data_IF_612695845090
#
_entry.id   IF_612695845090
#
_cell.length_a   1.000
_cell.length_b   1.000
_cell.length_c   1.000
_cell.angle_alpha   90.00
_cell.angle_beta   90.00
_cell.angle_gamma   90.00
#
_symmetry.space_group_name_H-M   'P 1'
#
loop_
_entity.id
_entity.type
_entity.pdbx_description
1 polymer ?
2 water ?
#
# COMPACT_ATOMS: atom_id res chain seq x y z
N UNK A 3 9.21 35.46 -7.09
CA UNK A 3 8.99 35.12 -8.54
C UNK A 3 8.44 33.70 -8.63
N UNK A 4 9.32 32.73 -8.46
CA UNK A 4 8.94 31.32 -8.50
C UNK A 4 8.68 30.90 -7.06
N UNK A 5 7.54 30.23 -6.79
CA UNK A 5 7.25 29.80 -5.43
C UNK A 5 8.31 28.87 -4.88
N UNK A 6 8.53 28.93 -3.57
CA UNK A 6 9.53 28.08 -2.94
C UNK A 6 9.04 26.63 -2.84
N UNK A 7 7.79 26.46 -2.41
CA UNK A 7 7.22 25.13 -2.28
C UNK A 7 5.77 25.15 -2.69
N UNK A 8 5.37 24.16 -3.49
CA UNK A 8 3.99 24.00 -3.89
C UNK A 8 3.46 22.85 -3.03
N UNK A 9 2.41 23.10 -2.27
CA UNK A 9 1.83 22.07 -1.43
C UNK A 9 0.50 21.65 -2.03
N UNK A 10 0.44 20.42 -2.50
CA UNK A 10 -0.76 19.85 -3.12
C UNK A 10 -1.59 19.07 -2.09
N UNK A 11 -2.87 19.40 -2.01
CA UNK A 11 -3.77 18.73 -1.07
C UNK A 11 -4.90 18.03 -1.82
N UNK A 12 -4.88 16.68 -1.85
CA UNK A 12 -5.92 15.90 -2.53
C UNK A 12 -7.12 15.85 -1.57
N UNK A 13 -8.27 16.31 -2.06
CA UNK A 13 -9.45 16.40 -1.23
C UNK A 13 -10.64 15.51 -1.59
N UNK A 14 -11.13 14.76 -0.60
CA UNK A 14 -12.31 13.89 -0.77
C UNK A 14 -13.00 13.59 0.56
N UNK A 15 -14.18 14.16 0.76
CA UNK A 15 -14.95 13.94 1.99
C UNK A 15 -14.13 14.13 3.25
N UNK A 16 -13.68 15.37 3.48
CA UNK A 16 -12.86 15.70 4.64
C UNK A 16 -13.21 17.11 5.09
N UNK A 17 -14.43 17.51 4.80
CA UNK A 17 -14.94 18.82 5.14
C UNK A 17 -14.73 19.21 6.62
N UNK A 18 -14.61 18.22 7.48
CA UNK A 18 -14.43 18.48 8.91
C UNK A 18 -12.98 18.68 9.28
N UNK A 19 -12.08 18.45 8.33
CA UNK A 19 -10.64 18.59 8.55
C UNK A 19 -9.97 19.64 7.67
N UNK A 20 -10.51 19.87 6.49
CA UNK A 20 -9.97 20.81 5.51
C UNK A 20 -9.53 22.18 6.03
N UNK A 21 -10.44 22.91 6.68
CA UNK A 21 -10.13 24.25 7.20
C UNK A 21 -8.87 24.27 8.05
N UNK A 22 -8.82 23.43 9.07
CA UNK A 22 -7.67 23.40 9.95
C UNK A 22 -6.40 23.08 9.16
N UNK A 23 -6.54 22.26 8.13
CA UNK A 23 -5.42 21.86 7.29
C UNK A 23 -4.88 23.01 6.45
N UNK A 24 -5.75 23.63 5.68
CA UNK A 24 -5.34 24.74 4.82
C UNK A 24 -4.83 25.91 5.66
N UNK A 25 -5.43 26.10 6.84
CA UNK A 25 -5.05 27.19 7.72
C UNK A 25 -3.65 26.95 8.31
N UNK A 26 -3.25 25.69 8.43
CA UNK A 26 -1.93 25.35 8.96
C UNK A 26 -0.88 25.58 7.87
N UNK A 27 -1.29 25.40 6.62
CA UNK A 27 -0.40 25.62 5.50
C UNK A 27 -0.28 27.13 5.25
N UNK A 28 -1.29 27.87 5.67
CA UNK A 28 -1.28 29.32 5.48
C UNK A 28 -0.46 29.98 6.57
N UNK A 29 -0.28 29.26 7.67
CA UNK A 29 0.47 29.76 8.80
C UNK A 29 1.95 29.39 8.79
N UNK A 30 2.40 28.69 7.75
CA UNK A 30 3.80 28.27 7.67
C UNK A 30 4.75 29.46 7.79
N UNK A 31 5.95 29.21 8.31
CA UNK A 31 6.94 30.27 8.47
C UNK A 31 7.69 30.55 7.17
N UNK A 32 7.73 29.56 6.29
CA UNK A 32 8.40 29.74 5.00
C UNK A 32 7.51 30.59 4.11
N UNK A 33 8.13 31.56 3.42
CA UNK A 33 7.40 32.45 2.52
C UNK A 33 7.23 31.79 1.17
N UNK A 34 6.49 32.47 0.31
CA UNK A 34 6.26 32.03 -1.05
C UNK A 34 5.83 30.58 -1.22
N UNK A 35 4.77 30.22 -0.52
CA UNK A 35 4.22 28.89 -0.59
C UNK A 35 2.99 28.95 -1.48
N UNK A 36 2.95 28.07 -2.47
CA UNK A 36 1.82 27.97 -3.37
C UNK A 36 0.98 26.79 -2.88
N UNK A 37 -0.30 27.04 -2.59
CA UNK A 37 -1.20 26.01 -2.07
C UNK A 37 -2.16 25.58 -3.18
N UNK A 38 -2.20 24.28 -3.44
CA UNK A 38 -3.02 23.74 -4.48
C UNK A 38 -4.04 22.78 -3.90
N UNK A 39 -5.31 23.06 -4.15
CA UNK A 39 -6.37 22.23 -3.63
C UNK A 39 -7.02 21.49 -4.79
N UNK A 40 -7.02 20.16 -4.72
CA UNK A 40 -7.62 19.35 -5.77
C UNK A 40 -8.88 18.69 -5.24
N UNK A 41 -10.03 19.21 -5.65
CA UNK A 41 -11.33 18.71 -5.23
C UNK A 41 -11.73 17.55 -6.13
N UNK A 42 -11.49 16.34 -5.64
CA UNK A 42 -11.78 15.13 -6.39
C UNK A 42 -13.28 14.79 -6.32
N UNK A 43 -14.10 15.77 -6.70
CA UNK A 43 -15.55 15.65 -6.67
C UNK A 43 -16.01 15.24 -5.26
N UNK A 44 -15.64 16.05 -4.28
CA UNK A 44 -15.98 15.79 -2.87
C UNK A 44 -17.49 15.92 -2.64
N UNK A 45 -18.10 14.85 -2.10
CA UNK A 45 -19.54 14.81 -1.81
C UNK A 45 -20.07 15.82 -0.79
N UNK A 46 -19.22 16.31 0.09
CA UNK A 46 -19.63 17.28 1.11
C UNK A 46 -19.51 18.73 0.64
N UNK A 47 -19.13 19.62 1.55
CA UNK A 47 -18.98 21.04 1.21
C UNK A 47 -17.57 21.50 0.84
N UNK A 48 -16.64 20.56 0.71
CA UNK A 48 -15.27 20.89 0.34
C UNK A 48 -15.18 21.69 -0.96
N UNK A 49 -16.07 21.44 -1.93
CA UNK A 49 -15.95 22.23 -3.16
C UNK A 49 -16.05 23.74 -2.91
N UNK A 50 -17.03 24.16 -2.10
CA UNK A 50 -17.20 25.58 -1.81
C UNK A 50 -16.11 26.09 -0.86
N UNK A 51 -15.72 25.26 0.09
CA UNK A 51 -14.67 25.62 1.03
C UNK A 51 -13.40 25.94 0.21
N UNK A 52 -13.16 25.17 -0.84
CA UNK A 52 -11.99 25.44 -1.70
C UNK A 52 -12.17 26.78 -2.40
N UNK A 53 -13.36 27.05 -2.92
CA UNK A 53 -13.59 28.32 -3.60
C UNK A 53 -13.44 29.50 -2.64
N UNK A 54 -13.94 29.31 -1.42
CA UNK A 54 -13.84 30.33 -0.39
C UNK A 54 -12.38 30.68 -0.16
N UNK A 55 -11.53 29.67 -0.07
CA UNK A 55 -10.10 29.91 0.16
C UNK A 55 -9.47 30.57 -1.06
N UNK A 56 -9.82 30.09 -2.25
CA UNK A 56 -9.25 30.65 -3.47
C UNK A 56 -9.67 32.10 -3.64
N UNK A 57 -10.80 32.46 -3.05
CA UNK A 57 -11.31 33.82 -3.13
C UNK A 57 -10.68 34.71 -2.05
N UNK A 58 -10.63 34.21 -0.82
CA UNK A 58 -10.07 34.97 0.29
C UNK A 58 -8.54 35.09 0.32
N UNK A 59 -7.82 34.27 -0.44
CA UNK A 59 -6.35 34.35 -0.46
C UNK A 59 -5.75 34.34 -1.87
N UNK A 60 -4.54 34.91 -2.04
CA UNK A 60 -3.88 34.98 -3.36
C UNK A 60 -2.96 33.83 -3.76
N UNK A 61 -2.59 32.98 -2.82
CA UNK A 61 -1.69 31.89 -3.16
C UNK A 61 -2.35 30.52 -3.13
N UNK A 62 -3.65 30.48 -3.43
CA UNK A 62 -4.40 29.24 -3.44
C UNK A 62 -5.04 28.92 -4.79
N UNK A 63 -4.59 27.82 -5.40
CA UNK A 63 -5.13 27.37 -6.68
C UNK A 63 -6.08 26.21 -6.41
N UNK A 64 -7.15 26.13 -7.19
CA UNK A 64 -8.15 25.09 -7.01
C UNK A 64 -8.56 24.42 -8.31
N UNK A 65 -8.80 23.11 -8.24
CA UNK A 65 -9.25 22.36 -9.39
C UNK A 65 -10.35 21.41 -8.93
N UNK A 66 -11.48 21.46 -9.63
CA UNK A 66 -12.62 20.61 -9.37
C UNK A 66 -12.63 19.50 -10.43
N UNK A 67 -12.46 18.26 -10.00
CA UNK A 67 -12.43 17.14 -10.93
C UNK A 67 -13.58 16.18 -10.75
N UNK A 68 -13.81 15.40 -11.80
CA UNK A 68 -14.80 14.36 -11.77
C UNK A 68 -13.94 13.32 -11.01
N UNK A 69 -14.50 12.71 -9.98
CA UNK A 69 -13.79 11.76 -9.13
C UNK A 69 -12.91 10.74 -9.86
N UNK A 70 -11.67 10.61 -9.40
CA UNK A 70 -10.74 9.67 -10.02
C UNK A 70 -9.70 9.12 -9.05
N UNK A 71 -9.81 9.49 -7.78
CA UNK A 71 -8.88 9.00 -6.77
C UNK A 71 -7.79 9.98 -6.34
N UNK A 72 -7.20 9.75 -5.17
CA UNK A 72 -6.17 10.64 -4.65
C UNK A 72 -4.86 10.67 -5.46
N UNK A 73 -4.45 9.53 -5.99
CA UNK A 73 -3.24 9.47 -6.80
C UNK A 73 -3.39 10.34 -8.03
N UNK A 74 -4.50 10.20 -8.73
CA UNK A 74 -4.73 11.03 -9.91
C UNK A 74 -4.90 12.49 -9.50
N UNK A 75 -5.40 12.72 -8.29
CA UNK A 75 -5.59 14.09 -7.82
C UNK A 75 -4.22 14.73 -7.62
N UNK A 76 -3.31 14.01 -6.96
CA UNK A 76 -1.98 14.52 -6.73
C UNK A 76 -1.31 14.85 -8.06
N UNK A 77 -1.60 14.04 -9.08
CA UNK A 77 -1.03 14.28 -10.41
C UNK A 77 -1.53 15.61 -10.99
N UNK A 78 -2.83 15.87 -10.89
CA UNK A 78 -3.37 17.11 -11.39
C UNK A 78 -2.67 18.25 -10.66
N UNK A 79 -2.45 18.05 -9.36
CA UNK A 79 -1.75 19.05 -8.57
C UNK A 79 -0.37 19.30 -9.13
N UNK A 80 0.35 18.23 -9.48
CA UNK A 80 1.69 18.36 -10.05
C UNK A 80 1.68 19.09 -11.39
N UNK A 81 0.60 18.92 -12.16
CA UNK A 81 0.51 19.57 -13.46
C UNK A 81 0.44 21.09 -13.35
N UNK A 82 -0.13 21.59 -12.25
CA UNK A 82 -0.24 23.03 -12.08
C UNK A 82 0.78 23.59 -11.13
N UNK A 83 1.50 22.73 -10.41
CA UNK A 83 2.51 23.19 -9.45
C UNK A 83 3.61 23.97 -10.16
N UNK A 84 4.06 25.07 -9.54
CA UNK A 84 5.12 25.87 -10.14
C UNK A 84 6.31 26.08 -9.20
N UNK A 85 6.20 25.63 -7.95
CA UNK A 85 7.30 25.82 -7.02
C UNK A 85 8.59 25.10 -7.36
N UNK A 86 9.69 25.52 -6.76
CA UNK A 86 10.97 24.87 -7.01
C UNK A 86 10.90 23.47 -6.39
N UNK A 87 10.15 23.39 -5.29
CA UNK A 87 9.95 22.12 -4.61
C UNK A 87 8.44 21.88 -4.55
N UNK A 88 8.08 20.63 -4.31
CA UNK A 88 6.68 20.28 -4.24
C UNK A 88 6.47 19.31 -3.08
N UNK A 89 5.26 19.28 -2.55
CA UNK A 89 4.95 18.39 -1.44
C UNK A 89 3.46 18.06 -1.38
N UNK A 90 3.12 16.98 -0.69
CA UNK A 90 1.75 16.58 -0.55
C UNK A 90 1.37 16.57 0.90
N UNK A 91 0.17 17.03 1.20
CA UNK A 91 -0.33 17.06 2.56
C UNK A 91 -1.74 16.48 2.59
N UNK A 92 -1.97 15.54 3.50
CA UNK A 92 -3.28 14.92 3.63
C UNK A 92 -4.26 15.91 4.23
N UNK A 93 -5.51 15.85 3.79
CA UNK A 93 -6.54 16.73 4.30
C UNK A 93 -6.60 16.66 5.82
N UNK A 94 -6.57 15.44 6.36
CA UNK A 94 -6.66 15.24 7.80
C UNK A 94 -5.35 15.47 8.54
N UNK A 95 -4.53 16.36 7.99
CA UNK A 95 -3.24 16.66 8.61
C UNK A 95 -2.95 18.15 8.67
N UNK A 96 -2.90 18.70 9.88
CA UNK A 96 -2.57 20.10 10.08
C UNK A 96 -1.11 20.08 10.53
N UNK A 97 -0.23 20.62 9.69
CA UNK A 97 1.21 20.61 9.96
C UNK A 97 1.79 21.77 10.78
N UNK A 98 2.92 21.46 11.42
CA UNK A 98 3.67 22.41 12.24
C UNK A 98 4.27 23.52 11.37
N UNK A 99 3.96 24.76 11.72
CA UNK A 99 4.41 25.94 10.96
C UNK A 99 5.90 26.12 10.65
N UNK A 100 6.79 25.37 11.30
CA UNK A 100 8.22 25.50 10.98
C UNK A 100 8.65 24.37 10.07
N UNK A 101 7.76 23.41 9.87
CA UNK A 101 8.06 22.25 9.06
C UNK A 101 8.65 22.48 7.68
N UNK A 102 7.91 23.16 6.80
CA UNK A 102 8.44 23.38 5.46
C UNK A 102 9.69 24.24 5.45
N UNK A 103 9.82 25.13 6.41
CA UNK A 103 11.02 25.96 6.48
C UNK A 103 12.21 25.05 6.71
N UNK A 104 12.09 24.18 7.69
CA UNK A 104 13.16 23.26 8.02
C UNK A 104 13.53 22.43 6.79
N UNK A 105 12.56 21.77 6.19
CA UNK A 105 12.86 20.94 5.02
C UNK A 105 13.42 21.72 3.84
N UNK A 106 12.90 22.92 3.61
CA UNK A 106 13.38 23.73 2.52
C UNK A 106 14.85 24.09 2.71
N UNK A 107 15.19 24.58 3.90
CA UNK A 107 16.56 24.98 4.19
C UNK A 107 17.54 23.84 3.99
N UNK A 108 17.16 22.65 4.46
CA UNK A 108 18.01 21.47 4.34
C UNK A 108 18.23 21.14 2.87
N UNK A 109 17.13 21.05 2.12
CA UNK A 109 17.19 20.74 0.70
C UNK A 109 18.04 21.77 -0.04
N UNK A 110 17.99 23.02 0.39
CA UNK A 110 18.77 24.07 -0.27
C UNK A 110 20.25 23.98 0.07
N UNK A 111 20.55 23.61 1.31
CA UNK A 111 21.94 23.50 1.75
C UNK A 111 22.69 22.39 1.01
N UNK A 112 22.11 21.19 0.97
CA UNK A 112 22.74 20.06 0.31
C UNK A 112 22.25 19.76 -1.09
N UNK A 113 21.44 20.64 -1.67
CA UNK A 113 20.93 20.43 -3.03
C UNK A 113 20.24 19.06 -3.17
N UNK A 114 19.35 18.77 -2.24
CA UNK A 114 18.62 17.51 -2.25
C UNK A 114 17.61 17.39 -3.39
N UNK A 115 17.30 16.14 -3.74
CA UNK A 115 16.30 15.86 -4.76
C UNK A 115 15.02 15.52 -4.00
N UNK A 116 15.18 15.20 -2.72
CA UNK A 116 14.08 14.85 -1.84
C UNK A 116 14.54 14.85 -0.37
N UNK A 117 13.61 15.19 0.53
CA UNK A 117 13.89 15.25 1.97
C UNK A 117 12.80 14.44 2.66
N UNK A 118 13.20 13.37 3.34
CA UNK A 118 12.24 12.50 4.02
C UNK A 118 11.95 12.74 5.50
N UNK A 119 10.67 12.70 5.83
CA UNK A 119 10.14 12.92 7.18
C UNK A 119 10.84 14.02 7.95
N UNK A 140 19.85 11.87 11.54
CA UNK A 140 20.04 12.61 10.29
C UNK A 140 20.98 11.88 9.34
N UNK A 141 20.54 11.70 8.09
CA UNK A 141 21.35 11.02 7.09
C UNK A 141 21.32 11.74 5.75
N UNK A 142 22.49 11.80 5.12
CA UNK A 142 22.64 12.43 3.80
C UNK A 142 23.17 11.39 2.81
N UNK A 143 22.54 11.28 1.66
CA UNK A 143 23.00 10.33 0.65
C UNK A 143 23.44 11.15 -0.55
N UNK A 144 24.76 11.22 -0.72
CA UNK A 144 25.45 12.01 -1.75
C UNK A 144 25.36 11.54 -3.19
N UNK A 145 25.13 10.25 -3.39
CA UNK A 145 25.07 9.72 -4.75
C UNK A 145 24.04 8.61 -4.92
N UNK A 146 23.63 8.35 -6.16
CA UNK A 146 22.65 7.29 -6.39
C UNK A 146 23.14 5.93 -5.91
N UNK A 147 24.45 5.78 -5.74
CA UNK A 147 25.00 4.52 -5.26
C UNK A 147 24.60 4.30 -3.80
N UNK A 148 24.75 5.33 -2.98
CA UNK A 148 24.38 5.24 -1.58
C UNK A 148 22.88 5.05 -1.47
N UNK A 149 22.15 5.69 -2.38
CA UNK A 149 20.70 5.58 -2.38
C UNK A 149 20.30 4.18 -2.79
N UNK A 150 20.97 3.65 -3.80
CA UNK A 150 20.70 2.30 -4.27
C UNK A 150 20.79 1.27 -3.15
N UNK A 151 21.81 1.43 -2.31
CA UNK A 151 22.04 0.52 -1.19
C UNK A 151 20.90 0.60 -0.21
N UNK A 152 20.35 1.79 -0.08
CA UNK A 152 19.24 2.03 0.82
C UNK A 152 18.02 1.25 0.34
N UNK A 153 17.82 1.23 -0.98
CA UNK A 153 16.69 0.54 -1.60
C UNK A 153 16.76 -0.99 -1.58
N UNK A 154 17.98 -1.55 -1.59
CA UNK A 154 18.17 -3.01 -1.58
C UNK A 154 17.48 -3.71 -0.42
N UNK A 155 17.25 -2.99 0.67
CA UNK A 155 16.60 -3.58 1.84
C UNK A 155 15.16 -4.00 1.52
N UNK A 156 14.56 -3.36 0.52
CA UNK A 156 13.20 -3.66 0.13
C UNK A 156 13.02 -5.00 -0.56
N UNK A 157 14.08 -5.52 -1.17
CA UNK A 157 14.01 -6.81 -1.87
C UNK A 157 14.94 -7.92 -1.36
N UNK A 158 15.65 -7.67 -0.27
CA UNK A 158 16.54 -8.67 0.30
C UNK A 158 15.68 -9.60 1.16
N UNK A 159 16.28 -10.67 1.66
CA UNK A 159 15.53 -11.65 2.46
C UNK A 159 14.95 -11.18 3.79
N UNK A 160 15.73 -10.44 4.58
CA UNK A 160 15.28 -9.98 5.88
C UNK A 160 13.98 -9.17 5.87
N UNK A 161 12.93 -9.68 6.53
CA UNK A 161 11.64 -8.98 6.58
C UNK A 161 11.73 -7.64 7.31
N UNK A 162 12.31 -7.67 8.50
CA UNK A 162 12.42 -6.49 9.33
C UNK A 162 13.09 -5.31 8.64
N UNK A 163 14.15 -5.57 7.89
CA UNK A 163 14.83 -4.51 7.20
C UNK A 163 13.92 -3.97 6.10
N UNK A 164 13.12 -4.84 5.50
CA UNK A 164 12.20 -4.41 4.43
C UNK A 164 11.07 -3.58 5.04
N UNK A 165 10.56 -4.02 6.19
CA UNK A 165 9.49 -3.32 6.87
C UNK A 165 9.99 -1.92 7.24
N UNK A 166 11.19 -1.88 7.81
CA UNK A 166 11.81 -0.63 8.22
C UNK A 166 11.92 0.33 7.04
N UNK A 167 12.54 -0.11 5.95
CA UNK A 167 12.68 0.72 4.75
C UNK A 167 11.34 1.16 4.18
N UNK A 168 10.41 0.22 4.04
CA UNK A 168 9.10 0.54 3.49
C UNK A 168 8.46 1.65 4.30
N UNK A 169 8.54 1.53 5.63
CA UNK A 169 7.97 2.51 6.53
C UNK A 169 8.60 3.88 6.33
N UNK A 170 9.94 3.89 6.34
CA UNK A 170 10.72 5.10 6.16
C UNK A 170 10.42 5.74 4.79
N UNK A 171 10.55 4.94 3.74
CA UNK A 171 10.29 5.38 2.37
C UNK A 171 8.83 5.80 2.14
N UNK A 172 7.94 5.35 3.03
CA UNK A 172 6.52 5.69 2.93
C UNK A 172 6.14 6.82 3.88
N UNK A 173 7.14 7.53 4.40
CA UNK A 173 6.88 8.65 5.30
C UNK A 173 5.89 9.58 4.62
N UNK A 174 4.96 10.13 5.39
CA UNK A 174 3.94 11.03 4.84
C UNK A 174 4.49 12.41 4.49
N UNK A 175 5.45 12.91 5.27
CA UNK A 175 6.01 14.23 5.03
C UNK A 175 7.32 14.16 4.24
N UNK A 176 7.24 14.51 2.96
CA UNK A 176 8.40 14.48 2.05
C UNK A 176 8.39 15.71 1.15
N UNK A 177 9.57 16.27 0.91
CA UNK A 177 9.71 17.45 0.05
C UNK A 177 10.55 17.04 -1.18
N UNK A 178 9.95 17.16 -2.36
CA UNK A 178 10.62 16.78 -3.60
C UNK A 178 11.01 17.99 -4.47
N UNK A 179 12.18 17.90 -5.09
CA UNK A 179 12.64 18.93 -5.99
C UNK A 179 11.74 18.71 -7.23
N UNK A 180 10.89 19.69 -7.52
CA UNK A 180 9.95 19.58 -8.61
C UNK A 180 10.47 19.22 -9.99
N UNK A 181 11.62 19.78 -10.37
CA UNK A 181 12.14 19.48 -11.69
C UNK A 181 12.62 18.03 -11.88
N UNK A 182 12.98 17.37 -10.79
CA UNK A 182 13.40 15.98 -10.92
C UNK A 182 12.16 15.18 -11.31
N UNK A 183 11.03 15.52 -10.69
CA UNK A 183 9.77 14.83 -10.96
C UNK A 183 9.34 15.10 -12.40
N UNK A 184 9.42 16.36 -12.83
CA UNK A 184 9.05 16.69 -14.20
C UNK A 184 10.02 16.09 -15.23
N UNK A 185 11.33 16.24 -15.03
CA UNK A 185 12.33 15.68 -15.95
C UNK A 185 12.15 14.18 -16.14
N UNK A 186 11.84 13.49 -15.05
CA UNK A 186 11.67 12.03 -15.09
C UNK A 186 10.23 11.58 -15.42
N UNK A 187 9.33 12.53 -15.58
CA UNK A 187 7.93 12.26 -15.89
C UNK A 187 7.31 11.36 -14.85
N UNK A 188 7.63 11.60 -13.58
CA UNK A 188 7.09 10.78 -12.50
C UNK A 188 5.68 11.19 -12.08
N UNK A 189 4.80 10.21 -12.03
CA UNK A 189 3.42 10.43 -11.64
C UNK A 189 2.92 9.27 -10.80
N UNK A 190 1.90 9.52 -9.98
CA UNK A 190 1.33 8.46 -9.17
C UNK A 190 0.55 7.50 -10.04
N UNK A 191 0.53 6.24 -9.61
CA UNK A 191 -0.25 5.22 -10.28
C UNK A 191 -1.55 5.33 -9.48
N UNK A 192 -2.71 5.19 -10.12
CA UNK A 192 -3.96 5.26 -9.37
C UNK A 192 -3.98 4.22 -8.25
N UNK A 193 -4.51 4.57 -7.08
CA UNK A 193 -4.57 3.63 -5.97
C UNK A 193 -5.51 2.48 -6.35
N UNK A 194 -6.39 2.75 -7.31
CA UNK A 194 -7.36 1.77 -7.76
C UNK A 194 -6.69 0.67 -8.59
N UNK A 195 -5.41 0.84 -8.89
CA UNK A 195 -4.65 -0.17 -9.62
C UNK A 195 -3.60 -0.72 -8.67
N UNK A 196 -2.91 0.20 -7.99
CA UNK A 196 -1.85 -0.11 -7.01
C UNK A 196 -2.10 0.53 -5.66
N UNK A 197 -2.61 -0.24 -4.68
CA UNK A 197 -2.87 0.31 -3.35
C UNK A 197 -1.60 0.87 -2.70
N UNK A 198 -0.46 0.37 -3.15
CA UNK A 198 0.84 0.78 -2.63
C UNK A 198 1.40 1.91 -3.48
N UNK A 199 0.50 2.61 -4.15
CA UNK A 199 0.85 3.72 -5.03
C UNK A 199 1.78 4.79 -4.43
N UNK A 200 1.59 5.14 -3.16
CA UNK A 200 2.45 6.16 -2.56
C UNK A 200 3.89 5.65 -2.38
N UNK A 201 4.03 4.40 -1.98
CA UNK A 201 5.36 3.82 -1.80
C UNK A 201 6.08 3.78 -3.14
N UNK A 202 5.37 3.31 -4.16
CA UNK A 202 5.93 3.19 -5.50
C UNK A 202 6.40 4.54 -6.03
N UNK A 203 5.59 5.58 -5.84
CA UNK A 203 5.98 6.92 -6.29
C UNK A 203 7.27 7.34 -5.59
N UNK A 204 7.34 7.11 -4.28
CA UNK A 204 8.54 7.49 -3.55
C UNK A 204 9.77 6.73 -4.02
N UNK A 205 9.60 5.45 -4.36
CA UNK A 205 10.73 4.68 -4.87
C UNK A 205 11.10 5.24 -6.25
N UNK A 206 10.10 5.65 -7.04
CA UNK A 206 10.37 6.22 -8.36
C UNK A 206 11.32 7.41 -8.21
N UNK A 207 11.08 8.20 -7.17
CA UNK A 207 11.89 9.37 -6.90
C UNK A 207 13.30 8.98 -6.45
N UNK A 208 13.38 8.13 -5.45
CA UNK A 208 14.66 7.68 -4.91
C UNK A 208 15.54 6.96 -5.95
N UNK A 209 14.96 6.01 -6.67
CA UNK A 209 15.72 5.28 -7.68
C UNK A 209 16.09 6.16 -8.86
N UNK A 210 15.68 7.43 -8.86
CA UNK A 210 15.99 8.34 -9.96
C UNK A 210 16.62 9.63 -9.43
N UNK A 211 17.14 9.58 -8.21
CA UNK A 211 17.76 10.75 -7.60
C UNK A 211 19.28 10.62 -7.44
N UNK A 212 19.90 11.71 -7.00
CA UNK A 212 21.34 11.78 -6.76
C UNK A 212 21.64 12.09 -5.29
N UNK A 213 20.89 13.03 -4.71
CA UNK A 213 21.08 13.42 -3.31
C UNK A 213 19.76 13.38 -2.53
N UNK A 214 19.81 12.79 -1.34
CA UNK A 214 18.63 12.65 -0.51
C UNK A 214 18.95 12.79 0.97
N UNK A 215 18.06 13.44 1.71
CA UNK A 215 18.24 13.63 3.15
C UNK A 215 17.08 13.05 3.92
N UNK A 216 17.34 12.58 5.13
CA UNK A 216 16.30 12.03 5.98
C UNK A 216 16.37 12.72 7.34
N UNK A 217 15.34 13.49 7.66
CA UNK A 217 15.27 14.22 8.92
C UNK A 217 14.74 13.39 10.08
N UNK A 218 15.16 13.73 11.32
CA UNK A 218 14.72 13.03 12.54
C UNK A 218 13.20 13.07 12.71
N UNK B 3 -5.05 -36.12 6.92
CA UNK B 3 -5.59 -35.60 8.21
C UNK B 3 -5.47 -34.08 8.31
N UNK B 4 -4.30 -33.54 7.96
CA UNK B 4 -4.12 -32.09 8.01
C UNK B 4 -4.70 -31.54 6.70
N UNK B 5 -5.39 -30.39 6.78
CA UNK B 5 -5.96 -29.81 5.57
C UNK B 5 -4.96 -29.44 4.47
N UNK B 6 -5.46 -29.47 3.24
CA UNK B 6 -4.66 -29.15 2.08
C UNK B 6 -4.49 -27.64 1.99
N UNK B 7 -5.59 -26.94 2.15
CA UNK B 7 -5.55 -25.50 2.05
C UNK B 7 -6.35 -24.84 3.16
N UNK B 8 -5.78 -23.77 3.71
CA UNK B 8 -6.43 -23.00 4.76
C UNK B 8 -6.77 -21.66 4.15
N UNK B 9 -8.05 -21.32 4.14
CA UNK B 9 -8.52 -20.06 3.60
C UNK B 9 -8.92 -19.15 4.77
N UNK B 10 -8.25 -17.99 4.88
CA UNK B 10 -8.53 -17.04 5.95
C UNK B 10 -9.42 -15.93 5.41
N UNK B 11 -10.52 -15.67 6.12
CA UNK B 11 -11.49 -14.65 5.72
C UNK B 11 -11.63 -13.54 6.77
N UNK B 12 -10.99 -12.39 6.52
CA UNK B 12 -11.09 -11.26 7.46
C UNK B 12 -12.50 -10.67 7.36
N UNK B 13 -13.20 -10.62 8.48
CA UNK B 13 -14.58 -10.14 8.48
C UNK B 13 -14.92 -8.87 9.26
N UNK B 14 -15.54 -7.92 8.57
CA UNK B 14 -15.96 -6.67 9.18
C UNK B 14 -17.10 -6.09 8.36
N UNK B 15 -18.24 -5.86 9.01
CA UNK B 15 -19.41 -5.29 8.33
C UNK B 15 -19.76 -5.84 6.95
N UNK B 16 -19.85 -7.15 6.81
CA UNK B 16 -20.17 -7.75 5.51
C UNK B 16 -21.27 -8.79 5.64
N UNK B 17 -22.23 -8.52 6.51
CA UNK B 17 -23.34 -9.43 6.76
C UNK B 17 -24.05 -9.93 5.50
N UNK B 18 -24.23 -9.04 4.54
CA UNK B 18 -24.92 -9.35 3.29
C UNK B 18 -24.16 -10.23 2.31
N UNK B 19 -22.84 -10.32 2.46
CA UNK B 19 -22.03 -11.11 1.53
C UNK B 19 -21.44 -12.37 2.15
N UNK B 20 -21.41 -12.42 3.48
CA UNK B 20 -20.82 -13.54 4.18
C UNK B 20 -21.32 -14.93 3.80
N UNK B 21 -22.63 -15.09 3.69
CA UNK B 21 -23.19 -16.39 3.32
C UNK B 21 -22.65 -16.88 1.99
N UNK B 22 -22.79 -16.06 0.95
CA UNK B 22 -22.33 -16.41 -0.38
C UNK B 22 -20.84 -16.70 -0.40
N UNK B 23 -20.09 -15.94 0.37
CA UNK B 23 -18.65 -16.15 0.42
C UNK B 23 -18.30 -17.50 1.05
N UNK B 24 -18.87 -17.79 2.22
CA UNK B 24 -18.58 -19.05 2.90
C UNK B 24 -19.08 -20.24 2.09
N UNK B 25 -20.26 -20.08 1.50
CA UNK B 25 -20.87 -21.12 0.68
C UNK B 25 -20.00 -21.43 -0.55
N UNK B 26 -19.42 -20.40 -1.16
CA UNK B 26 -18.56 -20.58 -2.33
C UNK B 26 -17.33 -21.37 -1.88
N UNK B 27 -16.95 -21.18 -0.63
CA UNK B 27 -15.81 -21.88 -0.08
C UNK B 27 -16.17 -23.33 0.23
N UNK B 28 -17.40 -23.56 0.64
CA UNK B 28 -17.86 -24.92 0.93
C UNK B 28 -18.07 -25.74 -0.34
N UNK B 29 -18.35 -25.05 -1.45
CA UNK B 29 -18.61 -25.70 -2.73
C UNK B 29 -17.36 -26.02 -3.55
N UNK B 30 -16.18 -25.83 -2.95
CA UNK B 30 -14.93 -26.09 -3.64
C UNK B 30 -14.73 -27.56 -3.96
N UNK B 31 -14.09 -27.82 -5.10
CA UNK B 31 -13.81 -29.18 -5.54
C UNK B 31 -12.74 -29.83 -4.67
N UNK B 32 -11.82 -29.02 -4.17
CA UNK B 32 -10.76 -29.51 -3.30
C UNK B 32 -11.36 -30.01 -1.98
N UNK B 33 -10.98 -31.23 -1.59
CA UNK B 33 -11.49 -31.92 -0.41
C UNK B 33 -11.19 -31.45 1.01
N UNK B 34 -9.93 -31.16 1.32
CA UNK B 34 -9.62 -30.79 2.70
C UNK B 34 -9.32 -29.32 2.91
N UNK B 35 -10.37 -28.51 2.94
CA UNK B 35 -10.26 -27.08 3.12
C UNK B 35 -10.65 -26.63 4.52
N UNK B 36 -9.75 -25.89 5.15
CA UNK B 36 -9.97 -25.35 6.47
C UNK B 36 -10.36 -23.88 6.31
N UNK B 37 -11.58 -23.53 6.70
CA UNK B 37 -12.06 -22.17 6.57
C UNK B 37 -11.93 -21.48 7.92
N UNK B 38 -11.21 -20.37 7.92
CA UNK B 38 -10.95 -19.59 9.12
C UNK B 38 -11.61 -18.21 9.03
N UNK B 39 -12.67 -18.02 9.81
CA UNK B 39 -13.40 -16.78 9.84
C UNK B 39 -12.90 -15.91 10.99
N UNK B 40 -12.31 -14.77 10.64
CA UNK B 40 -11.77 -13.85 11.63
C UNK B 40 -12.72 -12.67 11.84
N UNK B 41 -13.60 -12.79 12.83
CA UNK B 41 -14.55 -11.73 13.16
C UNK B 41 -13.78 -10.60 13.82
N UNK B 42 -13.53 -9.56 13.04
CA UNK B 42 -12.76 -8.43 13.51
C UNK B 42 -13.68 -7.47 14.25
N UNK B 43 -14.40 -8.02 15.24
CA UNK B 43 -15.35 -7.25 16.05
C UNK B 43 -16.32 -6.49 15.15
N UNK B 44 -16.98 -7.24 14.27
CA UNK B 44 -17.94 -6.68 13.33
C UNK B 44 -19.19 -6.12 14.05
N UNK B 45 -19.63 -4.90 13.69
CA UNK B 45 -20.80 -4.24 14.29
C UNK B 45 -22.15 -4.88 13.93
N UNK B 46 -22.21 -5.57 12.80
CA UNK B 46 -23.46 -6.21 12.39
C UNK B 46 -23.66 -7.55 13.08
N UNK B 47 -24.33 -8.48 12.39
CA UNK B 47 -24.57 -9.81 12.94
C UNK B 47 -23.61 -10.89 12.42
N UNK B 48 -22.48 -10.46 11.87
CA UNK B 48 -21.48 -11.41 11.36
C UNK B 48 -20.92 -12.30 12.48
N UNK B 49 -20.86 -11.80 13.73
CA UNK B 49 -20.32 -12.68 14.77
C UNK B 49 -21.14 -13.97 14.94
N UNK B 50 -22.47 -13.85 14.92
CA UNK B 50 -23.36 -15.00 15.07
C UNK B 50 -23.37 -15.85 13.80
N UNK B 51 -23.24 -15.21 12.65
CA UNK B 51 -23.21 -15.96 11.41
C UNK B 51 -22.00 -16.87 11.48
N UNK B 52 -20.92 -16.32 12.02
CA UNK B 52 -19.70 -17.07 12.16
C UNK B 52 -19.85 -18.28 13.09
N UNK B 53 -20.48 -18.08 14.25
CA UNK B 53 -20.69 -19.18 15.18
C UNK B 53 -21.58 -20.25 14.59
N UNK B 54 -22.60 -19.83 13.86
CA UNK B 54 -23.52 -20.78 13.23
C UNK B 54 -22.80 -21.67 12.23
N UNK B 55 -21.86 -21.10 11.49
CA UNK B 55 -21.12 -21.87 10.50
C UNK B 55 -20.10 -22.82 11.13
N UNK B 56 -19.41 -22.39 12.20
CA UNK B 56 -18.45 -23.27 12.85
C UNK B 56 -19.22 -24.42 13.53
N UNK B 57 -20.41 -24.11 14.05
CA UNK B 57 -21.22 -25.11 14.72
C UNK B 57 -21.79 -26.14 13.75
N UNK B 58 -22.01 -25.72 12.50
CA UNK B 58 -22.56 -26.62 11.49
C UNK B 58 -21.48 -27.45 10.80
N UNK B 59 -20.31 -26.86 10.59
CA UNK B 59 -19.21 -27.56 9.92
C UNK B 59 -17.93 -27.66 10.78
N UNK B 60 -17.40 -28.88 10.95
CA UNK B 60 -16.18 -29.08 11.75
C UNK B 60 -14.90 -28.50 11.13
N UNK B 61 -14.93 -28.21 9.83
CA UNK B 61 -13.74 -27.65 9.19
C UNK B 61 -13.76 -26.11 9.19
N UNK B 62 -14.70 -25.54 9.94
CA UNK B 62 -14.76 -24.09 10.02
C UNK B 62 -14.42 -23.60 11.41
N UNK B 63 -13.38 -22.80 11.50
CA UNK B 63 -12.93 -22.24 12.78
C UNK B 63 -13.25 -20.75 12.81
N UNK B 64 -13.64 -20.25 13.99
CA UNK B 64 -13.96 -18.84 14.15
C UNK B 64 -13.18 -18.18 15.28
N UNK B 65 -12.74 -16.96 15.04
CA UNK B 65 -12.01 -16.20 16.03
C UNK B 65 -12.70 -14.85 16.21
N UNK B 66 -13.14 -14.55 17.43
CA UNK B 66 -13.79 -13.27 17.71
C UNK B 66 -12.69 -12.41 18.31
N UNK B 67 -12.41 -11.33 17.61
CA UNK B 67 -11.30 -10.44 17.95
C UNK B 67 -11.72 -8.99 18.22
N UNK B 68 -10.79 -8.23 18.78
CA UNK B 68 -11.03 -6.83 19.05
C UNK B 68 -10.61 -6.19 17.74
N UNK B 69 -11.31 -5.17 17.30
CA UNK B 69 -10.98 -4.55 16.01
C UNK B 69 -9.51 -4.13 15.86
N UNK B 70 -8.89 -4.54 14.76
CA UNK B 70 -7.49 -4.16 14.52
C UNK B 70 -7.15 -4.07 13.04
N UNK B 71 -8.12 -4.30 12.17
CA UNK B 71 -7.84 -4.18 10.74
C UNK B 71 -7.65 -5.49 9.99
N UNK B 72 -7.59 -5.39 8.67
CA UNK B 72 -7.47 -6.55 7.82
C UNK B 72 -6.12 -7.28 7.89
N UNK B 73 -5.04 -6.51 7.95
CA UNK B 73 -3.71 -7.09 8.01
C UNK B 73 -3.56 -7.90 9.29
N UNK B 74 -3.95 -7.30 10.40
CA UNK B 74 -3.88 -7.95 11.69
C UNK B 74 -4.84 -9.11 11.74
N UNK B 75 -5.94 -9.01 11.00
CA UNK B 75 -6.92 -10.10 10.96
C UNK B 75 -6.32 -11.32 10.25
N UNK B 76 -5.56 -11.07 9.19
CA UNK B 76 -4.93 -12.15 8.45
C UNK B 76 -3.90 -12.84 9.35
N UNK B 77 -3.23 -12.05 10.18
CA UNK B 77 -2.23 -12.58 11.09
C UNK B 77 -2.92 -13.52 12.08
N UNK B 78 -4.11 -13.12 12.54
CA UNK B 78 -4.83 -13.95 13.50
C UNK B 78 -5.18 -15.27 12.85
N UNK B 79 -5.47 -15.23 11.55
CA UNK B 79 -5.79 -16.45 10.84
C UNK B 79 -4.54 -17.31 10.73
N UNK B 80 -3.42 -16.69 10.43
CA UNK B 80 -2.18 -17.44 10.32
C UNK B 80 -1.83 -18.08 11.67
N UNK B 81 -2.15 -17.38 12.75
CA UNK B 81 -1.87 -17.89 14.09
C UNK B 81 -2.56 -19.20 14.38
N UNK B 82 -3.69 -19.47 13.72
CA UNK B 82 -4.42 -20.71 13.96
C UNK B 82 -4.51 -21.67 12.78
N UNK B 83 -4.05 -21.28 11.60
CA UNK B 83 -4.14 -22.17 10.44
C UNK B 83 -3.31 -23.45 10.58
N UNK B 84 -3.74 -24.54 9.96
CA UNK B 84 -3.03 -25.82 10.01
C UNK B 84 -2.83 -26.47 8.65
N UNK B 85 -3.45 -25.92 7.60
CA UNK B 85 -3.32 -26.48 6.27
C UNK B 85 -1.90 -26.48 5.72
N UNK B 86 -1.65 -27.30 4.70
CA UNK B 86 -0.33 -27.37 4.08
C UNK B 86 -0.05 -26.06 3.36
N UNK B 87 -1.12 -25.51 2.78
CA UNK B 87 -1.06 -24.24 2.08
C UNK B 87 -2.10 -23.32 2.71
N UNK B 88 -1.97 -22.02 2.44
CA UNK B 88 -2.88 -21.05 2.99
C UNK B 88 -3.16 -19.95 1.98
N UNK B 89 -4.31 -19.30 2.14
CA UNK B 89 -4.69 -18.23 1.25
C UNK B 89 -5.65 -17.29 1.97
N UNK B 90 -5.75 -16.07 1.47
CA UNK B 90 -6.62 -15.06 2.03
C UNK B 90 -7.74 -14.75 1.03
N UNK B 91 -8.97 -14.74 1.53
CA UNK B 91 -10.14 -14.48 0.71
C UNK B 91 -10.94 -13.28 1.20
N UNK B 92 -11.18 -12.31 0.32
CA UNK B 92 -11.97 -11.12 0.66
C UNK B 92 -13.41 -11.58 0.88
N UNK B 93 -14.03 -11.09 1.95
CA UNK B 93 -15.40 -11.45 2.29
C UNK B 93 -16.40 -11.21 1.17
N UNK B 94 -16.11 -10.26 0.28
CA UNK B 94 -17.02 -9.94 -0.81
C UNK B 94 -16.72 -10.69 -2.11
N UNK B 95 -15.78 -11.63 -2.06
CA UNK B 95 -15.46 -12.41 -3.24
C UNK B 95 -16.11 -13.78 -3.15
N UNK B 96 -16.77 -14.18 -4.22
CA UNK B 96 -17.44 -15.48 -4.32
C UNK B 96 -16.59 -16.20 -5.34
N UNK B 97 -15.76 -17.12 -4.87
CA UNK B 97 -14.84 -17.83 -5.72
C UNK B 97 -15.32 -19.06 -6.49
N UNK B 98 -14.80 -19.21 -7.70
CA UNK B 98 -15.11 -20.34 -8.58
C UNK B 98 -14.86 -21.64 -7.83
N UNK B 99 -15.71 -22.63 -8.07
CA UNK B 99 -15.62 -23.93 -7.40
C UNK B 99 -14.30 -24.71 -7.55
N UNK B 100 -13.55 -24.48 -8.63
CA UNK B 100 -12.30 -25.23 -8.79
C UNK B 100 -11.05 -24.37 -8.62
N UNK B 101 -11.20 -23.16 -8.11
CA UNK B 101 -10.04 -22.31 -7.97
C UNK B 101 -8.90 -22.86 -7.08
N UNK B 102 -9.23 -23.29 -5.87
CA UNK B 102 -8.19 -23.81 -4.99
C UNK B 102 -7.61 -25.18 -5.43
N UNK B 103 -8.46 -26.00 -6.03
CA UNK B 103 -8.04 -27.29 -6.56
C UNK B 103 -6.89 -26.99 -7.54
N UNK B 104 -7.19 -26.17 -8.53
CA UNK B 104 -6.23 -25.80 -9.54
C UNK B 104 -4.92 -25.23 -9.01
N UNK B 105 -4.99 -24.37 -8.00
CA UNK B 105 -3.78 -23.80 -7.45
C UNK B 105 -3.05 -24.81 -6.58
N UNK B 106 -3.80 -25.65 -5.88
CA UNK B 106 -3.18 -26.68 -5.05
C UNK B 106 -2.37 -27.62 -5.95
N UNK B 107 -3.01 -28.14 -7.00
CA UNK B 107 -2.35 -29.06 -7.93
C UNK B 107 -1.12 -28.44 -8.53
N UNK B 108 -1.25 -27.20 -8.99
CA UNK B 108 -0.12 -26.48 -9.58
C UNK B 108 1.01 -26.40 -8.56
N UNK B 109 0.66 -26.03 -7.33
CA UNK B 109 1.62 -25.91 -6.26
C UNK B 109 2.31 -27.25 -5.99
N UNK B 110 1.51 -28.32 -5.87
CA UNK B 110 2.04 -29.66 -5.60
C UNK B 110 2.94 -30.20 -6.72
N UNK B 111 2.63 -29.88 -7.97
CA UNK B 111 3.42 -30.38 -9.08
C UNK B 111 4.85 -29.82 -9.16
N UNK B 112 4.98 -28.50 -8.96
CA UNK B 112 6.29 -27.85 -9.01
C UNK B 112 6.84 -27.54 -7.62
N UNK B 113 6.16 -28.05 -6.60
CA UNK B 113 6.59 -27.84 -5.22
C UNK B 113 6.80 -26.35 -4.97
N UNK B 114 5.81 -25.54 -5.32
CA UNK B 114 5.89 -24.09 -5.14
C UNK B 114 5.79 -23.62 -3.69
N UNK B 115 6.37 -22.45 -3.43
CA UNK B 115 6.29 -21.88 -2.10
C UNK B 115 5.16 -20.87 -2.20
N UNK B 116 4.77 -20.56 -3.44
CA UNK B 116 3.71 -19.61 -3.68
C UNK B 116 3.20 -19.66 -5.13
N UNK B 117 1.88 -19.56 -5.27
CA UNK B 117 1.25 -19.54 -6.59
C UNK B 117 0.50 -18.21 -6.73
N UNK B 118 0.88 -17.39 -7.70
CA UNK B 118 0.24 -16.10 -7.87
C UNK B 118 -0.89 -15.99 -8.89
N UNK B 119 -1.70 -14.96 -8.67
CA UNK B 119 -2.87 -14.61 -9.50
C UNK B 119 -3.81 -15.79 -9.71
N UNK B 140 1.86 -18.24 -18.41
CA UNK B 140 2.31 -19.09 -17.30
C UNK B 140 3.81 -18.93 -17.03
N UNK B 141 4.16 -18.63 -15.78
CA UNK B 141 5.55 -18.45 -15.42
C UNK B 141 5.95 -19.35 -14.28
N UNK B 142 7.23 -19.74 -14.25
CA UNK B 142 7.74 -20.61 -13.20
C UNK B 142 9.16 -20.23 -12.89
N UNK B 143 9.37 -19.64 -11.71
CA UNK B 143 10.71 -19.24 -11.31
C UNK B 143 11.31 -20.33 -10.42
N UNK B 144 12.19 -21.11 -11.04
CA UNK B 144 12.87 -22.25 -10.44
C UNK B 144 13.72 -22.04 -9.19
N UNK B 145 14.36 -20.89 -9.06
CA UNK B 145 15.22 -20.67 -7.90
C UNK B 145 15.32 -19.22 -7.44
N UNK B 146 15.89 -19.05 -6.24
CA UNK B 146 16.06 -17.74 -5.63
C UNK B 146 16.64 -16.75 -6.63
N UNK B 147 17.67 -17.15 -7.34
CA UNK B 147 18.30 -16.29 -8.33
C UNK B 147 17.30 -15.73 -9.35
N UNK B 148 16.38 -16.56 -9.83
CA UNK B 148 15.40 -16.08 -10.80
C UNK B 148 14.38 -15.13 -10.15
N UNK B 149 13.99 -15.45 -8.92
CA UNK B 149 13.05 -14.64 -8.17
C UNK B 149 13.67 -13.29 -7.87
N UNK B 150 14.95 -13.30 -7.50
CA UNK B 150 15.67 -12.06 -7.20
C UNK B 150 15.76 -11.18 -8.44
N UNK B 151 15.97 -11.80 -9.58
CA UNK B 151 16.05 -11.05 -10.83
C UNK B 151 14.73 -10.29 -11.01
N UNK B 152 13.64 -10.96 -10.64
CA UNK B 152 12.30 -10.39 -10.73
C UNK B 152 12.16 -9.18 -9.78
N UNK B 153 12.58 -9.35 -8.53
CA UNK B 153 12.47 -8.29 -7.54
C UNK B 153 13.31 -7.05 -7.87
N UNK B 154 14.32 -7.20 -8.71
CA UNK B 154 15.16 -6.06 -9.08
C UNK B 154 14.39 -4.92 -9.75
N UNK B 155 13.35 -5.24 -10.52
CA UNK B 155 12.57 -4.21 -11.19
C UNK B 155 11.89 -3.26 -10.20
N UNK B 156 11.60 -3.74 -9.00
CA UNK B 156 10.97 -2.88 -8.00
C UNK B 156 11.85 -1.70 -7.58
N UNK B 157 13.17 -1.85 -7.64
CA UNK B 157 14.05 -0.76 -7.24
C UNK B 157 14.97 -0.16 -8.31
N UNK B 158 14.87 -0.63 -9.55
CA UNK B 158 15.68 -0.09 -10.63
C UNK B 158 15.10 1.27 -11.07
N UNK B 159 15.82 1.98 -11.92
CA UNK B 159 15.44 3.31 -12.42
C UNK B 159 14.10 3.43 -13.12
N UNK B 160 13.86 2.55 -14.08
CA UNK B 160 12.63 2.59 -14.86
C UNK B 160 11.35 2.49 -14.05
N UNK B 161 10.50 3.53 -14.13
CA UNK B 161 9.23 3.55 -13.39
C UNK B 161 8.25 2.49 -13.89
N UNK B 162 8.22 2.29 -15.21
CA UNK B 162 7.31 1.33 -15.80
C UNK B 162 7.53 -0.10 -15.31
N UNK B 163 8.77 -0.57 -15.39
CA UNK B 163 9.09 -1.92 -14.94
C UNK B 163 8.70 -2.10 -13.46
N UNK B 164 8.93 -1.08 -12.64
CA UNK B 164 8.55 -1.17 -11.23
C UNK B 164 7.03 -1.25 -11.07
N UNK B 165 6.32 -0.39 -11.80
CA UNK B 165 4.86 -0.40 -11.73
C UNK B 165 4.33 -1.78 -12.09
N UNK B 166 4.69 -2.28 -13.26
CA UNK B 166 4.22 -3.60 -13.70
C UNK B 166 4.58 -4.70 -12.71
N UNK B 167 5.81 -4.72 -12.25
CA UNK B 167 6.22 -5.75 -11.31
C UNK B 167 5.42 -5.64 -10.01
N UNK B 168 5.19 -4.41 -9.56
CA UNK B 168 4.43 -4.19 -8.34
C UNK B 168 2.99 -4.65 -8.51
N UNK B 169 2.46 -4.45 -9.71
CA UNK B 169 1.09 -4.86 -9.99
C UNK B 169 0.92 -6.37 -9.92
N UNK B 170 1.85 -7.11 -10.53
CA UNK B 170 1.73 -8.57 -10.49
C UNK B 170 2.03 -9.13 -9.10
N UNK B 171 2.97 -8.50 -8.41
CA UNK B 171 3.35 -8.92 -7.07
C UNK B 171 2.22 -8.62 -6.08
N UNK B 172 1.29 -7.77 -6.49
CA UNK B 172 0.18 -7.40 -5.63
C UNK B 172 -1.10 -8.14 -5.99
N UNK B 173 -0.96 -9.21 -6.78
CA UNK B 173 -2.09 -10.02 -7.18
C UNK B 173 -2.91 -10.37 -5.94
N UNK B 174 -4.23 -10.22 -6.04
CA UNK B 174 -5.11 -10.50 -4.90
C UNK B 174 -5.08 -11.96 -4.45
N UNK B 175 -5.20 -12.87 -5.40
CA UNK B 175 -5.22 -14.29 -5.06
C UNK B 175 -3.86 -14.96 -5.21
N UNK B 176 -3.38 -15.47 -4.08
CA UNK B 176 -2.09 -16.15 -3.99
C UNK B 176 -2.21 -17.34 -3.02
N UNK B 177 -1.63 -18.47 -3.40
CA UNK B 177 -1.66 -19.63 -2.52
C UNK B 177 -0.25 -19.74 -1.94
N UNK B 178 -0.13 -19.73 -0.62
CA UNK B 178 1.18 -19.78 0.01
C UNK B 178 1.44 -21.09 0.73
N UNK B 179 2.64 -21.61 0.56
CA UNK B 179 3.07 -22.83 1.24
C UNK B 179 3.17 -22.40 2.71
N UNK B 180 2.27 -22.88 3.56
CA UNK B 180 2.27 -22.46 4.95
C UNK B 180 3.59 -22.57 5.72
N UNK B 181 4.25 -23.72 5.63
CA UNK B 181 5.49 -23.90 6.38
C UNK B 181 6.53 -22.83 6.10
N UNK B 182 6.49 -22.24 4.90
CA UNK B 182 7.43 -21.19 4.59
C UNK B 182 7.13 -19.96 5.46
N UNK B 183 5.86 -19.59 5.51
CA UNK B 183 5.44 -18.45 6.30
C UNK B 183 5.78 -18.64 7.78
N UNK B 184 5.56 -19.84 8.30
CA UNK B 184 5.84 -20.11 9.71
C UNK B 184 7.33 -20.18 10.06
N UNK B 185 8.11 -20.77 9.17
CA UNK B 185 9.55 -20.90 9.40
C UNK B 185 10.23 -19.53 9.46
N UNK B 186 9.72 -18.57 8.70
CA UNK B 186 10.28 -17.21 8.67
C UNK B 186 9.41 -16.24 9.47
N UNK B 187 8.37 -16.78 10.12
CA UNK B 187 7.36 -16.03 10.90
C UNK B 187 6.95 -14.72 10.18
N UNK B 188 6.64 -14.88 8.91
CA UNK B 188 6.27 -13.71 8.09
C UNK B 188 4.92 -13.32 8.52
N UNK B 189 4.65 -12.03 8.57
CA UNK B 189 3.35 -11.58 9.01
C UNK B 189 3.05 -10.23 8.35
N UNK B 190 1.78 -9.86 8.29
CA UNK B 190 1.42 -8.60 7.67
C UNK B 190 1.64 -7.46 8.64
N UNK B 191 1.99 -6.30 8.10
CA UNK B 191 2.15 -5.10 8.90
C UNK B 191 0.73 -4.53 8.81
N UNK B 192 0.30 -3.75 9.78
CA UNK B 192 -1.05 -3.17 9.74
C UNK B 192 -1.22 -2.14 8.60
N UNK B 193 -2.36 -2.17 7.89
CA UNK B 193 -2.59 -1.21 6.81
C UNK B 193 -2.54 0.20 7.40
N UNK B 194 -2.92 0.30 8.66
CA UNK B 194 -2.92 1.57 9.38
C UNK B 194 -1.50 2.10 9.59
N UNK B 195 -0.52 1.21 9.52
CA UNK B 195 0.85 1.61 9.71
C UNK B 195 1.58 1.69 8.38
N UNK B 196 1.22 0.79 7.48
CA UNK B 196 1.86 0.71 6.16
C UNK B 196 0.83 0.33 5.11
N UNK B 197 0.36 1.31 4.33
CA UNK B 197 -0.63 1.07 3.27
C UNK B 197 -0.23 -0.01 2.27
N UNK B 198 1.06 -0.07 1.94
CA UNK B 198 1.57 -1.06 1.00
C UNK B 198 1.70 -2.46 1.62
N UNK B 199 1.15 -2.62 2.81
CA UNK B 199 1.19 -3.88 3.54
C UNK B 199 1.02 -5.17 2.72
N UNK B 200 0.07 -5.20 1.79
CA UNK B 200 -0.12 -6.39 0.97
C UNK B 200 1.10 -6.63 0.06
N UNK B 201 1.57 -5.59 -0.61
CA UNK B 201 2.72 -5.74 -1.48
C UNK B 201 3.91 -6.22 -0.66
N UNK B 202 4.12 -5.58 0.49
CA UNK B 202 5.25 -5.94 1.35
C UNK B 202 5.24 -7.40 1.79
N UNK B 203 4.08 -7.91 2.14
CA UNK B 203 3.98 -9.29 2.56
C UNK B 203 4.34 -10.24 1.40
N UNK B 204 3.88 -9.93 0.18
CA UNK B 204 4.20 -10.80 -0.96
C UNK B 204 5.67 -10.72 -1.32
N UNK B 205 6.29 -9.59 -0.99
CA UNK B 205 7.71 -9.45 -1.27
C UNK B 205 8.45 -10.27 -0.22
N UNK B 206 7.95 -10.28 1.02
CA UNK B 206 8.56 -11.07 2.09
C UNK B 206 8.62 -12.51 1.61
N UNK B 207 7.47 -13.02 1.18
CA UNK B 207 7.37 -14.38 0.66
C UNK B 207 8.33 -14.63 -0.51
N UNK B 208 8.30 -13.76 -1.51
CA UNK B 208 9.15 -13.94 -2.68
C UNK B 208 10.64 -13.93 -2.36
N UNK B 209 11.08 -12.95 -1.58
CA UNK B 209 12.47 -12.82 -1.21
C UNK B 209 12.97 -13.99 -0.35
N UNK B 210 12.04 -14.85 0.08
CA UNK B 210 12.39 -15.99 0.93
C UNK B 210 11.91 -17.29 0.29
N UNK B 211 11.72 -17.29 -1.02
CA UNK B 211 11.24 -18.48 -1.69
C UNK B 211 12.20 -19.07 -2.70
N UNK B 212 11.96 -20.35 -2.98
CA UNK B 212 12.65 -21.13 -3.99
C UNK B 212 11.39 -21.49 -4.76
N UNK B 213 11.43 -21.52 -6.08
CA UNK B 213 10.21 -21.89 -6.82
C UNK B 213 8.92 -21.06 -6.52
N UNK B 214 8.52 -20.27 -7.50
CA UNK B 214 7.32 -19.48 -7.39
C UNK B 214 6.74 -19.48 -8.80
N UNK B 215 5.42 -19.61 -8.91
CA UNK B 215 4.85 -19.60 -10.25
C UNK B 215 3.64 -18.66 -10.34
N UNK B 216 3.39 -18.19 -11.56
CA UNK B 216 2.30 -17.28 -11.82
C UNK B 216 1.30 -17.91 -12.80
N UNK B 217 0.03 -17.95 -12.42
CA UNK B 217 -1.03 -18.52 -13.26
C UNK B 217 -1.60 -17.51 -14.25
N UNK B 218 -1.83 -17.92 -15.49
CA UNK B 218 -2.38 -16.99 -16.48
C UNK B 218 -3.91 -16.92 -16.43
#
# INVERSE_FOLDING_TARGET
>A
XSLIPKVSVIVPIYNVEKYLDQCVQALLAQTLSDIEIILIDDESPDNCPKICDDYAAQYPNIKVIHKKNAGLGMACNSGLDVATGEYVAFCDSDDYVDSDMYMTMYNVAQKYTCDAVFTGLKRITXAGIPTGTVTHQKEFKLYKNKNEIHTLLKDLIASDPYAREERAIQVSAKVVLYRRNLIEKKHLRFVSERILPSEDLIFNVDVLANSNIVCVLPQTFYNYRTNPISISEGHHHHHH
>B
XSLIPKVSVIVPIYNVEKYLDQCVQALLAQTLSDIEIILIDDESPDNCPKICDDYAAQYPNIKVIHKKNAGLGMACNSGLDVATGEYVAFCDSDDYVDSDMYMTMYNVAQKYTCDAVFTGLKRITXAGIPTGTVTHQKEFKLYKNKNEIHTLLKDLIASDPYAREERAIQVSAKVVLYRRNLIEKKHLRFVSERILPSEDLIFNVDVLANSNIVCVLPQTFYNYRTNPISISEGHHHHHH
#
